data_IF_944979023530
#
_entry.id   IF_944979023530
#
_cell.length_a   1.000
_cell.length_b   1.000
_cell.length_c   1.000
_cell.angle_alpha   90.00
_cell.angle_beta   90.00
_cell.angle_gamma   90.00
#
_symmetry.space_group_name_H-M   'P 1'
#
loop_
_entity.id
_entity.type
_entity.pdbx_description
1 polymer ?
#
# COMPACT_ATOMS: atom_id res chain seq x y z
N UNK A 1 -19.34 25.93 11.07
CA UNK A 1 -18.45 25.42 11.06
C UNK A 1 -18.18 24.40 10.20
N UNK A 2 -18.10 24.35 9.38
CA UNK A 2 -17.94 23.43 8.95
C UNK A 2 -17.92 22.56 8.85
N UNK A 3 -18.24 22.15 8.46
CA UNK A 3 -18.34 20.74 8.18
C UNK A 3 -17.88 19.99 7.28
N UNK A 4 -16.81 20.41 7.88
CA UNK A 4 -15.87 19.57 6.35
C UNK A 4 -16.02 18.04 6.87
N UNK A 5 -16.35 17.34 5.95
CA UNK A 5 -16.94 15.92 6.20
C UNK A 5 -15.38 15.08 6.15
N UNK A 6 -15.46 14.76 7.33
CA UNK A 6 -13.87 14.00 7.25
C UNK A 6 -13.89 12.68 6.60
N UNK A 7 -13.24 12.27 5.84
CA UNK A 7 -13.05 10.50 5.06
C UNK A 7 -12.82 9.67 6.54
N UNK A 8 -13.36 8.53 5.91
CA UNK A 8 -13.42 7.48 6.57
C UNK A 8 -11.98 6.63 6.33
N UNK A 9 -11.16 5.68 7.28
CA UNK A 9 -10.22 4.91 7.03
C UNK A 9 -11.02 4.06 5.46
N UNK A 10 -11.68 3.61 5.04
CA UNK A 10 -11.76 2.94 3.76
C UNK A 10 -11.88 3.92 2.72
N UNK A 11 -12.33 4.72 2.79
CA UNK A 11 -12.36 6.44 1.80
C UNK A 11 -11.10 6.61 1.73
N UNK A 12 -10.28 6.44 2.61
CA UNK A 12 -8.66 6.82 2.46
C UNK A 12 -7.52 5.85 1.72
N UNK A 13 -8.15 4.27 1.86
CA UNK A 13 -7.36 3.34 1.03
C UNK A 13 -7.67 3.51 -0.01
N UNK A 14 -8.74 3.36 -0.52
CA UNK A 14 -9.82 3.67 -1.53
C UNK A 14 -8.66 4.47 -2.27
N UNK A 15 -8.51 5.54 -2.31
CA UNK A 15 -8.50 6.53 -2.51
C UNK A 15 -6.82 6.01 -2.98
N UNK A 16 -6.15 5.69 -2.06
CA UNK A 16 -4.52 5.37 -2.45
C UNK A 16 -4.69 4.23 -3.52
N UNK A 17 -5.63 3.46 -3.61
CA UNK A 17 -5.35 2.00 -4.24
C UNK A 17 -6.04 2.48 -5.38
N UNK A 18 -6.93 4.00 -5.99
CA UNK A 18 -7.19 4.24 -6.94
C UNK A 18 -6.29 5.06 -7.66
N UNK A 19 -5.15 5.64 -6.87
CA UNK A 19 -4.44 6.14 -7.58
C UNK A 19 -3.29 5.46 -8.21
N UNK A 20 -3.36 4.13 -7.04
CA UNK A 20 -2.49 2.90 -7.71
C UNK A 20 -2.11 2.74 -8.68
N UNK A 21 -4.15 2.23 -9.20
CA UNK A 21 -4.64 1.58 -10.25
C UNK A 21 -4.10 2.42 -11.48
N UNK A 22 -4.61 4.24 -11.18
CA UNK A 22 -4.54 4.97 -12.21
C UNK A 22 -3.39 6.07 -12.72
N UNK A 23 -2.74 6.20 -11.47
CA UNK A 23 -1.21 6.95 -11.71
C UNK A 23 -0.14 5.88 -11.87
N UNK A 24 -0.28 4.67 -11.39
CA UNK A 24 1.02 3.62 -11.20
C UNK A 24 0.49 2.89 -12.14
N UNK A 25 -0.50 2.85 -12.83
CA UNK A 25 -1.16 1.18 -13.20
C UNK A 25 -1.12 -0.13 -13.21
N UNK A 26 -0.84 0.04 -11.34
CA UNK A 26 -0.67 -1.34 -10.96
C UNK A 26 -2.02 -1.50 -10.66
N UNK A 27 -2.93 -2.55 -11.46
CA UNK A 27 -3.82 -3.05 -12.05
C UNK A 27 -3.76 -4.47 -11.19
N UNK A 28 -4.55 -5.35 -11.29
CA UNK A 28 -4.57 -7.01 -10.79
C UNK A 28 -3.93 -7.29 -11.55
N UNK A 29 -4.35 -6.78 -13.06
CA UNK A 29 -3.36 -7.79 -14.40
C UNK A 29 -2.19 -7.87 -14.62
N UNK A 30 -1.67 -6.81 -13.76
CA UNK A 30 -0.20 -6.45 -13.26
C UNK A 30 -0.08 -7.02 -12.07
N UNK A 31 -0.40 -6.85 -11.12
CA UNK A 31 0.17 -7.23 -10.17
C UNK A 31 -0.36 -9.13 -9.87
N UNK A 32 -0.62 -9.47 -10.92
CA UNK A 32 -1.21 -10.90 -11.17
C UNK A 32 0.10 -11.75 -11.05
N UNK A 33 1.41 -11.28 -11.52
CA UNK A 33 2.65 -11.76 -11.26
C UNK A 33 3.35 -12.01 -10.40
N UNK A 34 2.85 -11.30 -8.64
CA UNK A 34 3.40 -11.70 -7.57
C UNK A 34 2.49 -12.88 -6.90
N UNK A 35 3.38 -13.73 -7.50
CA UNK A 35 2.41 -14.90 -7.01
C UNK A 35 3.35 -15.30 -5.47
N UNK A 36 4.42 -14.82 -5.22
CA UNK A 36 4.84 -15.33 -3.58
C UNK A 36 5.01 -13.97 -2.99
N UNK A 37 3.94 -13.45 -2.41
CA UNK A 37 3.51 -12.82 -1.12
C UNK A 37 4.22 -11.45 -1.40
N UNK A 38 4.53 -10.90 -2.22
CA UNK A 38 5.26 -9.38 -2.66
C UNK A 38 4.35 -8.19 -2.13
N UNK A 39 2.92 -8.96 -2.75
CA UNK A 39 2.17 -7.61 -1.97
C UNK A 39 2.46 -7.46 -0.59
N UNK A 40 2.15 -8.45 -0.03
CA UNK A 40 1.88 -8.70 1.10
C UNK A 40 3.57 -8.20 2.10
N UNK A 41 4.31 -8.67 1.93
CA UNK A 41 5.49 -8.23 2.12
C UNK A 41 5.36 -6.79 1.86
N UNK A 42 5.14 -5.97 0.73
CA UNK A 42 4.95 -4.15 0.55
C UNK A 42 4.12 -3.86 1.71
N UNK A 43 2.92 -4.53 1.94
CA UNK A 43 2.25 -3.83 2.90
C UNK A 43 2.55 -4.25 4.67
N UNK A 44 3.62 -5.07 4.84
CA UNK A 44 4.27 -5.31 5.81
C UNK A 44 5.31 -4.34 6.07
N UNK A 45 6.02 -3.83 4.54
CA UNK A 45 7.01 -2.95 5.37
C UNK A 45 6.41 -1.61 5.86
N UNK A 46 5.38 -0.79 5.20
CA UNK A 46 4.72 0.04 5.72
C UNK A 46 4.09 0.04 7.25
N UNK A 47 3.49 -0.79 7.13
CA UNK A 47 3.16 -1.07 8.47
C UNK A 47 4.01 -1.19 9.75
N UNK A 48 5.34 -1.92 9.38
CA UNK A 48 6.43 -1.75 10.24
C UNK A 48 7.12 -0.71 10.45
N UNK A 49 6.99 0.30 8.90
CA UNK A 49 7.78 1.75 9.48
C UNK A 49 6.81 2.72 10.11
N UNK A 50 5.38 2.12 10.03
CA UNK A 50 4.38 2.98 10.70
C UNK A 50 4.40 2.93 12.52
N UNK A 51 5.01 1.37 12.69
CA UNK A 51 4.71 0.96 14.02
C UNK A 51 6.26 1.39 14.60
N UNK A 52 7.42 1.13 13.88
CA UNK A 52 8.79 1.09 14.51
C UNK A 52 9.62 2.63 14.19
N UNK A 53 8.81 3.05 13.34
CA UNK A 53 9.90 4.47 12.73
C UNK A 53 11.10 4.41 11.86
N UNK A 54 12.00 5.11 12.59
CA UNK A 54 13.36 4.78 12.36
C UNK A 54 14.27 4.39 13.08
N UNK A 55 13.36 3.14 13.87
CA UNK A 55 14.52 1.92 14.05
C UNK A 55 14.00 0.81 12.97
N UNK A 56 12.89 1.14 12.30
CA UNK A 56 12.68 -0.13 11.16
C UNK A 56 13.80 -0.16 9.76
N UNK A 57 14.41 -1.09 8.97
CA UNK A 57 15.14 -1.19 7.91
C UNK A 57 14.09 -1.38 6.96
N UNK A 58 13.40 -0.70 6.15
CA UNK A 58 12.33 -1.50 5.12
C UNK A 58 13.22 -2.22 4.20
N UNK A 59 14.71 -1.88 3.64
CA UNK A 59 15.04 -3.28 3.29
C UNK A 59 15.09 -4.69 3.91
N UNK A 60 14.67 -4.92 4.51
CA UNK A 60 14.14 -6.10 5.28
C UNK A 60 13.69 -6.94 4.77
N UNK A 61 12.24 -6.25 3.99
CA UNK A 61 11.26 -7.14 4.30
C UNK A 61 10.34 -5.93 2.70
N UNK A 62 11.00 -4.95 1.86
CA UNK A 62 10.85 -4.46 0.67
C UNK A 62 11.01 -5.71 -0.05
N UNK A 63 10.00 -6.30 -0.66
CA UNK A 63 10.51 -6.86 -2.18
C UNK A 63 10.69 -6.38 -3.19
N UNK A 64 10.16 -5.31 -3.80
CA UNK A 64 10.55 -4.33 -4.86
C UNK A 64 11.91 -3.50 -4.89
N UNK A 65 11.86 -2.62 -5.94
CA UNK A 65 13.60 -1.83 -6.47
C UNK A 65 13.04 -0.36 -5.24
N UNK A 66 14.21 -0.15 -4.60
CA UNK A 66 13.87 0.86 -3.19
C UNK A 66 13.43 1.67 -3.96
N UNK A 67 13.20 2.15 -5.50
CA UNK A 67 13.07 3.61 -5.66
C UNK A 67 11.41 3.84 -5.65
N UNK A 68 11.19 2.85 -5.59
CA UNK A 68 9.43 2.38 -5.53
C UNK A 68 8.67 2.58 -3.80
N UNK A 69 9.92 2.74 -2.93
CA UNK A 69 9.34 2.84 -1.76
C UNK A 69 9.16 4.15 -1.19
N UNK A 70 8.37 4.77 -0.78
CA UNK A 70 7.91 6.30 -0.41
C UNK A 70 7.29 6.16 1.08
N UNK A 71 8.24 6.52 1.88
CA UNK A 71 7.91 6.78 3.22
C UNK A 71 7.77 8.23 3.16
N UNK A 72 5.93 8.60 3.15
CA UNK A 72 5.33 9.64 3.24
C UNK A 72 4.93 10.00 4.75
N UNK A 73 5.63 9.51 6.03
CA UNK A 73 4.65 9.51 6.58
C UNK A 73 3.53 8.49 7.77
N UNK A 74 3.39 8.52 8.84
CA UNK A 74 2.34 7.87 9.39
C UNK A 74 1.36 6.94 8.70
N UNK A 75 0.48 8.14 8.54
CA UNK A 75 -0.79 8.56 8.16
C UNK A 75 -0.56 7.68 6.43
N UNK A 76 0.36 8.32 5.72
CA UNK A 76 0.52 7.72 4.46
C UNK A 76 0.96 5.83 4.24
N UNK A 77 1.62 6.17 5.60
CA UNK A 77 2.46 4.49 5.44
C UNK A 77 1.14 3.35 5.58
N UNK A 78 0.27 3.94 6.17
CA UNK A 78 -1.04 3.36 7.38
C UNK A 78 -1.78 2.72 5.58
N UNK A 79 -2.09 4.18 4.87
CA UNK A 79 -2.97 3.90 3.29
C UNK A 79 -2.09 3.09 2.58
N UNK A 80 -1.14 3.43 2.48
CA UNK A 80 -0.09 2.59 1.44
C UNK A 80 -0.85 1.14 1.72
N UNK A 81 0.00 0.61 3.12
CA UNK A 81 -0.43 -1.09 3.41
C UNK A 81 -1.67 -1.30 3.09
N UNK A 82 -2.88 -0.73 3.50
CA UNK A 82 -3.96 -1.23 3.23
C UNK A 82 -4.36 -1.22 1.99
N UNK A 83 -3.56 -0.67 1.14
CA UNK A 83 -4.01 -0.59 -0.28
C UNK A 83 -3.03 -1.69 -1.15
N UNK A 84 -2.15 -2.11 -0.42
CA UNK A 84 -1.19 -3.14 -1.06
C UNK A 84 -2.05 -4.66 -0.51
N UNK A 85 -2.71 -4.29 0.61
CA UNK A 85 -3.60 -5.52 0.56
C UNK A 85 -4.72 -5.40 0.05
N UNK A 86 -5.17 -4.79 -0.33
CA UNK A 86 -6.33 -4.70 -1.10
C UNK A 86 -6.06 -5.30 -2.41
N UNK A 87 -5.04 -4.74 -3.27
CA UNK A 87 -4.34 -4.90 -4.37
C UNK A 87 -4.33 -6.56 -4.04
N UNK A 88 -3.71 -7.16 -2.77
CA UNK A 88 -3.50 -8.71 -3.01
C UNK A 88 -4.96 -9.71 -3.06
N UNK A 89 -5.92 -9.05 -2.27
CA UNK A 89 -7.54 -9.16 -2.55
C UNK A 89 -7.47 -9.25 -3.75
N UNK A 90 -7.77 -8.55 -4.85
CA UNK A 90 -7.82 -8.08 -6.48
C UNK A 90 -7.00 -9.03 -7.08
N UNK A 91 -5.63 -9.47 -6.51
CA UNK A 91 -4.82 -10.23 -8.10
C UNK A 91 -5.41 -11.85 -7.12
N UNK A 92 -6.10 -12.09 -6.18
CA UNK A 92 -6.53 -13.35 -6.14
C UNK A 92 -8.28 -13.52 -6.67
N UNK A 93 -8.84 -12.56 -7.00
CA UNK A 93 -10.03 -12.36 -7.77
C UNK A 93 -9.54 -12.73 -9.24
N UNK A 94 -8.40 -12.76 -9.71
CA UNK A 94 -8.02 -12.90 -11.31
C UNK A 94 -7.45 -14.37 -11.51
N UNK A 95 -8.26 -14.92 -12.24
CA UNK A 95 -8.33 -16.80 -12.41
C UNK A 95 -7.99 -16.57 -14.14
#
# INVERSE_FOLDING_TARGET
MINKKMKTGIEQINEERVKQIGKYKYTAYHDAQYTEKELILGALTYLKKALYEDKYQETDDWPFMMRFYRDEGYVENLKKAGAFIAAELDRLNIN
#
